data_IF_477267532092
#
_entry.id   IF_477267532092
#
_cell.length_a   1.000
_cell.length_b   1.000
_cell.length_c   1.000
_cell.angle_alpha   90.00
_cell.angle_beta   90.00
_cell.angle_gamma   90.00
#
_symmetry.space_group_name_H-M   'P 1'
#
loop_
_entity.id
_entity.type
_entity.pdbx_description
1 polymer ?
#
# COMPACT_ATOMS: atom_id res chain seq x y z
N UNK A 1 17.22 -5.67 -0.40
CA UNK A 1 16.36 -4.77 -1.53
C UNK A 1 16.57 -4.06 -2.31
N UNK A 2 15.38 -4.23 -3.17
CA UNK A 2 16.01 -3.37 -4.55
C UNK A 2 14.69 -2.71 -5.33
N UNK A 3 14.96 -1.66 -5.59
CA UNK A 3 13.63 -0.72 -6.28
C UNK A 3 13.78 -0.76 -7.39
N UNK A 4 12.61 -0.98 -8.64
CA UNK A 4 12.57 -0.53 -9.99
C UNK A 4 12.09 0.98 -9.94
N UNK A 5 12.53 1.49 -11.50
CA UNK A 5 12.20 2.91 -11.74
C UNK A 5 10.80 3.24 -11.55
N UNK A 6 9.85 2.18 -11.89
CA UNK A 6 8.39 1.80 -11.67
C UNK A 6 8.14 1.78 -10.08
N UNK A 7 8.63 2.22 -9.13
CA UNK A 7 8.61 1.92 -7.60
C UNK A 7 8.12 0.62 -7.24
N UNK A 8 8.29 -0.71 -7.93
CA UNK A 8 7.85 -1.67 -7.06
C UNK A 8 9.53 -2.18 -6.26
N UNK A 9 8.87 -2.73 -5.12
CA UNK A 9 9.57 -3.15 -4.13
C UNK A 9 10.40 -4.70 -4.32
N UNK A 10 11.37 -5.46 -3.89
CA UNK A 10 11.72 -6.80 -4.31
C UNK A 10 12.40 -7.00 -3.36
N UNK A 11 12.66 -8.68 -2.89
CA UNK A 11 13.39 -9.41 -1.85
C UNK A 11 13.61 -10.26 -2.08
N UNK A 12 14.29 -11.30 -1.33
CA UNK A 12 14.53 -12.48 -1.20
C UNK A 12 14.68 -12.87 0.12
N UNK A 13 13.82 -14.25 1.07
CA UNK A 13 14.23 -14.82 1.83
C UNK A 13 15.56 -15.70 1.76
N UNK A 14 15.94 -16.06 3.22
CA UNK A 14 17.38 -16.97 3.01
C UNK A 14 16.77 -18.23 1.94
N UNK A 15 15.70 -18.48 2.29
CA UNK A 15 14.90 -20.16 1.55
C UNK A 15 14.51 -19.56 0.13
N UNK A 16 14.96 -19.02 -0.20
CA UNK A 16 14.75 -18.52 -1.99
C UNK A 16 13.70 -17.81 -2.48
N UNK A 17 12.55 -17.68 -1.58
CA UNK A 17 11.59 -16.83 -1.87
C UNK A 17 11.24 -15.99 -2.31
N UNK A 18 10.72 -15.12 -3.36
CA UNK A 18 10.37 -13.77 -3.81
C UNK A 18 9.62 -13.21 -2.78
N UNK A 19 9.92 -12.10 -2.43
CA UNK A 19 9.09 -11.18 -1.90
C UNK A 19 8.89 -9.81 -2.36
N UNK A 20 7.71 -9.63 -3.28
CA UNK A 20 7.51 -8.28 -4.45
C UNK A 20 6.30 -7.69 -4.16
N UNK A 21 6.60 -6.03 -4.22
CA UNK A 21 5.04 -5.45 -3.54
C UNK A 21 5.21 -4.70 -4.81
N UNK A 22 4.01 -4.57 -5.72
CA UNK A 22 3.82 -2.90 -6.21
C UNK A 22 3.29 -1.95 -5.47
N UNK A 23 4.24 -0.66 -6.19
CA UNK A 23 3.46 0.68 -5.58
C UNK A 23 1.86 0.94 -5.45
N UNK A 24 0.88 0.42 -6.41
CA UNK A 24 -0.83 0.57 -6.41
C UNK A 24 -1.06 -0.50 -4.80
N UNK A 25 -0.33 -1.44 -4.90
CA UNK A 25 -0.75 -2.36 -3.82
C UNK A 25 0.36 -1.95 -2.27
N UNK A 26 0.60 -1.18 -2.23
CA UNK A 26 1.52 -0.43 -0.76
C UNK A 26 0.35 0.62 -0.11
N UNK A 27 0.25 1.17 -1.95
CA UNK A 27 -0.32 2.76 -1.54
C UNK A 27 -2.27 2.47 -1.04
N UNK A 28 -2.63 1.32 -1.82
CA UNK A 28 -3.86 0.49 -1.46
C UNK A 28 -4.08 0.52 0.30
N UNK A 29 -2.70 -0.38 0.79
CA UNK A 29 -2.60 -0.60 2.08
C UNK A 29 -2.71 0.53 3.37
N UNK A 30 -1.90 1.58 2.79
CA UNK A 30 -2.35 3.02 3.80
C UNK A 30 -3.33 2.87 4.25
N UNK A 31 -4.51 2.90 3.63
CA UNK A 31 -6.24 2.79 4.14
C UNK A 31 -6.44 1.92 4.97
N UNK A 32 -5.51 0.71 5.29
CA UNK A 32 -6.41 -0.09 6.80
C UNK A 32 -6.35 1.09 7.58
N UNK A 33 -7.65 0.09 8.84
CA UNK A 33 -7.45 0.56 10.07
C UNK A 33 -6.28 0.63 10.54
N UNK A 34 -5.19 -0.46 10.40
CA UNK A 34 -3.98 -0.96 10.88
C UNK A 34 -3.41 0.26 10.89
N UNK A 35 -3.34 1.18 10.28
CA UNK A 35 -2.28 2.60 9.69
C UNK A 35 -2.31 3.70 10.69
N UNK A 36 -3.96 3.57 11.11
CA UNK A 36 -4.08 4.31 11.73
C UNK A 36 -3.26 4.82 13.39
N UNK A 37 -3.07 3.46 14.27
CA UNK A 37 -2.02 3.16 15.28
C UNK A 37 -0.96 3.45 15.10
N UNK A 38 -0.45 4.47 16.07
CA UNK A 38 1.43 4.58 15.82
C UNK A 38 1.77 3.22 16.58
N UNK A 39 2.90 3.06 16.05
CA UNK A 39 3.75 2.08 16.81
C UNK A 39 3.97 1.96 18.11
N UNK A 40 3.65 0.75 18.87
CA UNK A 40 3.91 0.73 20.23
C UNK A 40 5.08 1.90 21.00
N UNK A 41 6.41 1.77 20.52
CA UNK A 41 7.37 2.34 21.02
C UNK A 41 8.10 3.33 20.27
N UNK A 42 7.44 4.55 19.49
CA UNK A 42 7.41 5.68 19.13
C UNK A 42 7.97 6.59 19.66
N UNK A 43 9.18 6.98 19.52
CA UNK A 43 10.02 8.17 20.25
C UNK A 43 9.10 9.49 19.46
N UNK A 44 8.88 10.28 20.90
CA UNK A 44 8.15 11.60 20.69
C UNK A 44 8.81 12.72 20.46
N UNK A 45 8.91 13.10 19.29
CA UNK A 45 10.07 14.28 18.85
C UNK A 45 8.88 15.16 18.53
N UNK A 46 8.95 16.17 18.99
CA UNK A 46 8.05 17.63 19.16
C UNK A 46 8.60 17.86 17.02
N UNK A 47 7.36 18.23 16.52
CA UNK A 47 7.50 18.78 14.79
C UNK A 47 8.68 17.43 13.89
N UNK A 48 8.13 16.31 14.62
CA UNK A 48 8.77 15.21 13.54
C UNK A 48 7.75 13.85 13.89
N UNK A 49 7.61 13.14 14.77
CA UNK A 49 6.89 11.85 15.32
C UNK A 49 5.70 11.90 16.17
N UNK A 50 5.56 13.52 16.27
CA UNK A 50 4.29 13.45 17.42
C UNK A 50 2.94 14.48 16.51
N UNK A 51 2.03 13.91 16.74
CA UNK A 51 1.27 14.05 15.70
C UNK A 51 0.37 15.84 15.95
N UNK A 52 0.83 16.25 15.19
CA UNK A 52 0.76 17.81 15.02
C UNK A 52 -0.80 17.41 14.82
N UNK A 53 -1.58 18.48 15.58
CA UNK A 53 -2.73 19.31 14.65
C UNK A 53 -2.78 18.98 13.13
N UNK A 54 -3.57 17.99 12.47
CA UNK A 54 -2.99 17.46 11.24
C UNK A 54 -4.53 18.37 10.94
N UNK A 55 -4.36 19.62 10.66
CA UNK A 55 -5.21 20.48 9.97
C UNK A 55 -6.04 19.50 8.25
N UNK A 56 -6.51 18.61 8.34
CA UNK A 56 -7.80 17.71 7.80
C UNK A 56 -7.67 18.90 6.05
N UNK A 57 -7.04 18.53 5.50
CA UNK A 57 -7.81 19.70 4.03
C UNK A 57 -9.20 19.17 4.27
N UNK A 58 -9.56 20.18 4.42
CA UNK A 58 -11.22 20.35 4.32
C UNK A 58 -11.48 20.20 2.85
N UNK A 59 -11.73 19.01 1.67
CA UNK A 59 -12.52 19.26 1.10
C UNK A 59 -13.63 19.74 0.35
N UNK A 60 -13.21 20.83 0.11
CA UNK A 60 -14.65 21.83 -0.22
C UNK A 60 -15.38 20.69 -1.45
N UNK A 61 -16.42 20.55 -0.58
CA UNK A 61 -17.53 20.63 -1.42
C UNK A 61 -18.53 19.10 -1.14
N UNK A 62 -19.90 19.30 -0.13
CA UNK A 62 -20.91 18.12 0.01
C UNK A 62 -20.72 16.96 1.00
N UNK A 63 -21.61 17.28 1.71
CA UNK A 63 -22.01 16.25 2.75
C UNK A 63 -22.97 14.95 1.73
N UNK A 64 -22.51 13.88 2.19
CA UNK A 64 -23.72 12.56 0.90
C UNK A 64 -23.04 11.49 1.25
N UNK A 65 -23.63 10.57 2.20
CA UNK A 65 -23.77 9.57 2.29
C UNK A 65 -24.33 8.61 1.74
N UNK A 66 -23.69 7.57 0.69
CA UNK A 66 -24.35 6.91 -0.18
C UNK A 66 -23.36 5.67 -0.36
N UNK A 67 -23.90 4.43 0.12
CA UNK A 67 -23.83 3.11 0.52
C UNK A 67 -23.78 2.50 -1.32
N UNK A 68 -23.21 2.15 -1.72
CA UNK A 68 -23.43 1.07 -3.01
C UNK A 68 -22.73 -0.11 -3.28
N UNK A 69 -23.47 -1.41 -3.19
CA UNK A 69 -23.12 -2.92 -3.20
C UNK A 69 -23.04 -3.20 -4.78
N UNK A 70 -22.18 -4.02 -4.95
CA UNK A 70 -21.83 -5.12 -6.07
C UNK A 70 -21.79 -4.60 -7.75
N UNK A 71 -21.34 -4.93 -8.64
CA UNK A 71 -21.08 -5.71 -9.41
C UNK A 71 -20.10 -6.33 -10.09
N UNK A 72 -20.29 -7.62 -10.20
CA UNK A 72 -19.28 -8.68 -10.88
C UNK A 72 -19.07 -8.38 -12.13
N UNK A 73 -17.69 -8.07 -12.81
CA UNK A 73 -17.61 -9.28 -14.28
C UNK A 73 -15.89 -9.38 -14.20
N UNK A 74 -16.00 -10.30 -15.08
CA UNK A 74 -14.93 -11.07 -15.30
C UNK A 74 -14.14 -10.66 -16.73
N UNK A 75 -12.86 -10.91 -17.01
CA UNK A 75 -12.43 -11.08 -18.49
C UNK A 75 -10.74 -10.51 -18.01
N UNK A 76 -9.34 -11.34 -17.85
CA UNK A 76 -9.40 -12.77 -18.98
C UNK A 76 -8.04 -11.67 -19.51
N UNK A 77 -6.18 -12.32 -19.15
CA UNK A 77 -5.53 -11.65 -19.69
C UNK A 77 -4.05 -12.78 -19.20
N UNK A 78 -4.15 -13.85 -19.96
CA UNK A 78 -3.49 -14.57 -19.93
C UNK A 78 -2.08 -14.50 -18.96
N UNK A 79 -2.03 -15.20 -18.42
CA UNK A 79 -0.88 -15.95 -17.55
C UNK A 79 0.60 -16.37 -18.27
N UNK A 80 0.79 -15.12 -19.26
CA UNK A 80 2.51 -15.61 -19.63
C UNK A 80 3.54 -15.90 -17.87
N UNK A 81 4.36 -17.02 -17.91
CA UNK A 81 5.43 -17.05 -16.86
C UNK A 81 6.17 -16.13 -16.75
N UNK A 82 6.05 -15.07 -15.89
CA UNK A 82 6.81 -14.12 -15.33
C UNK A 82 8.75 -13.78 -16.15
N UNK A 83 9.13 -15.08 -15.81
CA UNK A 83 10.38 -15.45 -16.03
C UNK A 83 10.68 -16.86 -16.14
N UNK A 84 11.27 -17.40 -16.83
CA UNK A 84 11.85 -18.70 -17.07
C UNK A 84 13.43 -18.92 -16.60
N UNK A 85 13.12 -19.60 -15.20
CA UNK A 85 14.44 -19.70 -14.72
C UNK A 85 15.54 -20.64 -14.88
N UNK A 86 16.58 -20.53 -15.55
CA UNK A 86 17.37 -21.10 -16.17
C UNK A 86 18.03 -21.76 -15.31
N UNK A 87 17.96 -22.89 -14.88
CA UNK A 87 19.03 -24.06 -14.45
C UNK A 87 20.35 -23.84 -15.03
#
# INVERSE_FOLDING_TARGET
YSTTPGGSIFSTTPGGTKIFYDRHFLLKCRNSPLTKSPPANMAKIPGITTPGVVDIPKENGTQGAIQDENQKKREGHEEQPQFEMDI
#
